data_IF_366584288888
#
_entry.id   IF_366584288888
#
_cell.length_a   1.000
_cell.length_b   1.000
_cell.length_c   1.000
_cell.angle_alpha   90.00
_cell.angle_beta   90.00
_cell.angle_gamma   90.00
#
_symmetry.space_group_name_H-M   'P 1'
#
loop_
_entity.id
_entity.type
_entity.pdbx_description
1 polymer ?
#
# COMPACT_ATOMS: atom_id res chain seq x y z
N UNK A 1 -21.96 3.09 -13.60
CA UNK A 1 -21.09 3.70 -13.39
C UNK A 1 -20.26 2.74 -12.07
N UNK A 2 -19.49 1.95 -12.31
CA UNK A 2 -19.01 0.71 -11.07
C UNK A 2 -17.66 2.00 -10.65
N UNK A 3 -17.82 2.25 -9.25
CA UNK A 3 -17.33 3.05 -8.22
C UNK A 3 -16.33 1.92 -7.88
N UNK A 4 -14.28 2.58 -8.59
CA UNK A 4 -13.20 1.76 -8.17
C UNK A 4 -13.51 1.43 -6.99
N UNK A 5 -13.60 0.16 -6.68
CA UNK A 5 -13.27 -0.75 -5.26
C UNK A 5 -12.46 0.55 -4.64
N UNK A 6 -13.27 1.37 -3.56
CA UNK A 6 -12.19 1.82 -2.32
C UNK A 6 -11.19 0.92 -1.98
N UNK A 7 -10.02 1.17 -1.89
CA UNK A 7 -8.90 0.33 -1.09
C UNK A 7 -9.21 1.79 0.11
N UNK A 8 -10.05 0.58 1.26
CA UNK A 8 -10.32 1.22 2.58
C UNK A 8 -9.45 0.39 3.26
N UNK A 9 -7.75 1.01 3.15
CA UNK A 9 -7.05 0.71 4.44
C UNK A 9 -7.11 1.35 5.70
N UNK A 10 -7.99 2.47 5.64
CA UNK A 10 -7.76 2.94 6.64
C UNK A 10 -6.25 4.45 6.76
N UNK A 11 -5.95 4.73 7.94
CA UNK A 11 -4.66 5.69 8.21
C UNK A 11 -3.82 4.17 8.97
N UNK A 12 -2.95 4.05 8.74
CA UNK A 12 -1.58 2.59 9.58
C UNK A 12 -0.45 3.31 9.47
N UNK A 13 0.50 2.70 10.89
CA UNK A 13 1.64 2.30 10.55
C UNK A 13 2.67 1.01 10.21
N UNK A 14 3.71 1.92 9.68
CA UNK A 14 4.52 0.69 9.17
C UNK A 14 6.36 1.06 10.13
N UNK A 15 6.89 0.14 10.66
CA UNK A 15 8.14 0.24 11.37
C UNK A 15 9.43 1.21 10.85
N UNK A 16 9.25 2.31 11.13
CA UNK A 16 10.17 3.56 10.87
C UNK A 16 11.12 3.47 12.49
N UNK A 17 11.12 3.15 13.09
CA UNK A 17 11.76 3.39 14.75
C UNK A 17 12.00 1.95 15.23
N UNK A 18 12.69 2.37 16.30
CA UNK A 18 13.30 1.03 17.12
C UNK A 18 11.98 -0.33 17.53
N UNK A 19 12.32 -1.38 17.44
CA UNK A 19 10.67 -2.02 17.71
C UNK A 19 11.59 -3.68 18.01
N UNK A 20 11.25 -3.94 19.28
CA UNK A 20 11.69 -5.32 19.83
C UNK A 20 11.42 -6.55 18.66
N UNK A 21 10.85 -6.73 18.06
CA UNK A 21 10.29 -7.52 17.11
C UNK A 21 10.19 -7.25 15.34
N UNK A 22 10.30 -6.19 15.16
CA UNK A 22 10.15 -5.30 13.63
C UNK A 22 11.12 -4.88 13.47
N UNK A 23 11.79 -5.44 12.03
CA UNK A 23 13.00 -4.20 11.66
C UNK A 23 13.27 -3.45 11.03
N UNK A 24 13.44 -1.83 11.52
CA UNK A 24 13.45 -0.58 11.39
C UNK A 24 13.55 -0.38 9.61
N UNK A 25 12.52 0.29 8.86
CA UNK A 25 13.06 0.35 7.58
C UNK A 25 13.27 1.90 7.70
N UNK A 26 14.84 2.05 7.37
CA UNK A 26 15.34 3.07 7.61
C UNK A 26 15.19 4.53 6.06
N UNK A 27 14.54 3.26 5.04
CA UNK A 27 14.61 4.32 3.83
C UNK A 27 13.49 3.66 2.79
N UNK A 28 12.24 4.42 3.29
CA UNK A 28 11.36 4.20 2.45
C UNK A 28 11.07 4.51 1.22
N UNK A 29 10.98 3.72 0.23
CA UNK A 29 10.59 4.54 -1.92
C UNK A 29 9.32 5.35 -1.58
N UNK A 30 9.38 6.50 -2.54
CA UNK A 30 7.93 7.24 -2.96
C UNK A 30 8.29 6.81 -4.68
N UNK A 31 6.76 5.70 -4.18
CA UNK A 31 6.63 5.33 -5.86
C UNK A 31 6.01 6.25 -6.83
N UNK A 32 6.09 6.01 -8.49
CA UNK A 32 5.30 6.81 -9.30
C UNK A 32 4.45 5.76 -9.80
N UNK A 33 3.07 5.47 -9.83
CA UNK A 33 2.42 5.02 -11.30
C UNK A 33 2.63 4.83 -12.38
N UNK A 34 2.81 3.30 -12.82
CA UNK A 34 3.48 3.88 -14.73
C UNK A 34 2.38 3.63 -15.31
N UNK A 35 2.57 4.31 -16.49
CA UNK A 35 1.85 4.61 -17.43
C UNK A 35 -0.10 5.16 -17.33
N UNK A 36 -0.84 4.98 -18.01
CA UNK A 36 -2.64 5.75 -17.82
C UNK A 36 -2.99 5.06 -17.08
N UNK A 37 -2.81 3.79 -16.61
CA UNK A 37 -3.56 2.67 -15.83
C UNK A 37 -3.13 2.39 -14.28
N UNK A 38 -1.92 3.14 -14.30
CA UNK A 38 -1.10 3.17 -12.84
C UNK A 38 -2.12 4.41 -11.74
N UNK A 39 -1.97 3.69 -11.04
CA UNK A 39 -2.87 4.59 -9.98
C UNK A 39 -1.82 4.86 -8.35
N UNK A 40 -1.93 5.79 -7.71
CA UNK A 40 -1.48 5.72 -6.28
C UNK A 40 -2.62 5.09 -5.70
N UNK A 41 -2.07 4.47 -4.59
CA UNK A 41 -3.26 3.86 -4.16
C UNK A 41 -2.80 4.09 -2.30
N UNK A 42 -1.65 4.89 -2.02
CA UNK A 42 -1.55 5.42 -0.60
C UNK A 42 -0.52 6.62 -0.41
N UNK A 43 -0.61 7.06 0.20
CA UNK A 43 0.04 8.21 0.65
C UNK A 43 1.11 7.82 1.77
N UNK A 44 2.18 8.36 1.94
CA UNK A 44 2.80 9.07 3.30
C UNK A 44 1.88 10.25 3.65
N UNK A 45 2.18 10.38 5.05
CA UNK A 45 1.58 11.23 5.76
C UNK A 45 2.14 12.59 6.16
N UNK A 46 3.41 12.56 6.01
CA UNK A 46 4.52 12.92 6.43
C UNK A 46 4.80 14.38 4.98
N UNK A 47 4.35 13.67 4.05
CA UNK A 47 4.91 14.19 2.74
C UNK A 47 4.23 14.40 1.42
N UNK A 48 3.17 13.48 1.61
CA UNK A 48 1.88 12.91 0.58
C UNK A 48 2.72 12.55 -0.52
N UNK A 49 3.94 11.86 -0.29
CA UNK A 49 4.52 11.45 -1.57
C UNK A 49 3.95 9.76 -1.57
N UNK A 50 3.45 9.26 -2.80
CA UNK A 50 2.80 7.85 -2.71
C UNK A 50 3.34 6.72 -2.32
N UNK A 51 3.01 5.94 -1.44
CA UNK A 51 3.61 4.94 -0.49
C UNK A 51 3.30 3.60 -1.06
N UNK A 52 2.63 3.42 -1.67
CA UNK A 52 1.99 2.32 -2.91
C UNK A 52 1.34 2.85 -4.16
N UNK A 53 1.62 2.27 -5.14
CA UNK A 53 0.81 2.95 -6.54
C UNK A 53 0.47 1.33 -6.96
N UNK A 54 -0.78 1.29 -7.38
CA UNK A 54 -1.49 0.04 -8.00
C UNK A 54 -1.70 0.00 -9.67
N UNK A 55 -1.37 -1.38 -10.34
CA UNK A 55 -1.47 -1.17 -12.05
C UNK A 55 -3.09 -2.29 -12.29
N UNK A 56 -3.82 -1.62 -12.73
CA UNK A 56 -5.35 -2.04 -13.27
C UNK A 56 -4.93 -2.02 -14.93
N UNK A 57 -4.98 -2.87 -15.24
CA UNK A 57 -4.78 -3.32 -16.87
C UNK A 57 -4.96 -4.45 -17.21
N UNK A 58 -4.12 -5.13 -18.31
CA UNK A 58 -4.48 -6.24 -18.60
C UNK A 58 -3.89 -7.53 -17.71
N UNK A 59 -3.66 -6.85 -16.71
CA UNK A 59 -3.24 -8.04 -15.31
C UNK A 59 -3.50 -6.69 -14.22
N UNK A 60 -3.28 -7.53 -12.75
CA UNK A 60 -3.13 -6.12 -11.75
C UNK A 60 -1.99 -6.43 -11.16
N UNK A 61 -1.67 -5.61 -10.54
CA UNK A 61 -0.49 -5.50 -9.54
C UNK A 61 -0.69 -3.93 -8.10
N UNK A 62 0.21 -4.44 -7.04
CA UNK A 62 0.09 -3.58 -6.12
C UNK A 62 1.62 -3.66 -5.75
N UNK A 63 2.24 -2.46 -5.56
CA UNK A 63 3.87 -2.34 -4.85
C UNK A 63 3.66 -0.88 -3.72
N UNK A 64 4.40 -1.75 -2.80
CA UNK A 64 4.29 -0.45 -1.86
C UNK A 64 5.88 -0.52 -1.28
N UNK A 65 5.83 0.81 -1.37
CA UNK A 65 7.78 1.51 -1.15
C UNK A 65 8.09 1.35 0.07
N UNK A 66 7.19 0.31 1.07
CA UNK A 66 7.97 -0.45 2.41
C UNK A 66 7.18 -1.98 2.51
N UNK A 67 8.33 -3.07 3.28
CA UNK A 67 8.18 -4.08 3.40
C UNK A 67 6.54 -4.17 4.27
N UNK A 68 5.89 -5.08 3.56
CA UNK A 68 4.31 -5.10 4.22
C UNK A 68 4.61 -6.21 5.60
N UNK A 69 5.26 -6.68 5.99
CA UNK A 69 5.87 -6.91 7.14
C UNK A 69 5.94 -6.72 8.17
N UNK A 70 6.53 -5.01 8.08
CA UNK A 70 6.26 -4.07 8.67
C UNK A 70 5.33 -3.31 9.60
N UNK A 71 4.50 -3.36 8.60
CA UNK A 71 3.43 -2.65 9.51
C UNK A 71 2.93 -3.12 11.08
N UNK A 72 2.64 -2.51 12.04
CA UNK A 72 3.02 -3.05 13.25
C UNK A 72 1.78 -4.13 13.60
N UNK A 73 0.59 -3.55 13.47
CA UNK A 73 -0.83 -4.57 13.93
C UNK A 73 -0.81 -5.35 13.02
N UNK A 74 -1.20 -6.36 13.97
CA UNK A 74 -2.00 -7.73 12.88
C UNK A 74 -3.19 -6.76 12.18
N UNK A 75 -4.13 -6.78 12.90
CA UNK A 75 -5.26 -5.95 12.36
C UNK A 75 -4.81 -4.83 11.04
N UNK A 76 -4.15 -4.15 11.03
CA UNK A 76 -3.61 -3.62 9.48
C UNK A 76 -3.07 -4.35 8.88
N UNK A 77 -2.55 -5.09 9.17
CA UNK A 77 -2.00 -5.93 8.36
C UNK A 77 -3.29 -6.63 7.40
N UNK A 78 -3.76 -7.46 8.16
CA UNK A 78 -5.24 -8.17 7.79
C UNK A 78 -6.27 -7.06 6.82
N UNK A 79 -6.29 -5.96 7.53
CA UNK A 79 -7.13 -4.64 6.68
C UNK A 79 -6.53 -4.64 5.21
N UNK A 80 -5.30 -3.99 4.93
CA UNK A 80 -4.58 -3.81 4.01
C UNK A 80 -3.95 -4.93 3.30
N UNK A 81 -4.03 -6.06 3.76
CA UNK A 81 -4.18 -7.33 2.79
C UNK A 81 -5.71 -7.63 1.64
N UNK A 82 -6.55 -7.52 2.63
CA UNK A 82 -8.09 -7.65 2.06
C UNK A 82 -8.15 -6.37 1.02
N UNK A 83 -7.75 -5.00 1.46
CA UNK A 83 -7.95 -4.16 0.62
C UNK A 83 -7.07 -4.57 -0.93
N UNK A 84 -5.89 -4.73 -0.76
CA UNK A 84 -4.79 -5.80 -1.68
C UNK A 84 -5.79 -6.61 -2.81
N UNK A 85 -6.21 -8.08 -1.99
CA UNK A 85 -6.47 -8.93 -2.90
C UNK A 85 -7.90 -8.47 -3.33
N UNK A 86 -8.77 -7.26 -2.85
CA UNK A 86 -10.36 -6.84 -3.47
C UNK A 86 -9.68 -5.78 -5.11
N UNK A 87 -8.53 -5.41 -4.30
CA UNK A 87 -7.70 -4.45 -6.11
C UNK A 87 -7.49 -5.56 -7.10
N UNK A 88 -7.12 -6.45 -6.49
CA UNK A 88 -6.38 -7.90 -7.41
C UNK A 88 -7.40 -8.59 -8.09
N UNK A 89 -8.52 -8.60 -7.98
CA UNK A 89 -9.73 -9.41 -7.89
C UNK A 89 -9.90 -8.89 -9.38
N UNK A 90 -10.51 -9.26 -10.50
CA UNK A 90 -11.21 -9.45 -11.25
C UNK A 90 -12.85 -8.79 -11.30
N UNK A 91 -12.73 -7.55 -12.70
CA UNK A 91 -14.17 -6.91 -12.62
C UNK A 91 -15.14 -7.86 -12.80
#
# INVERSE_FOLDING_TARGET
>A
QNLMPIIDTGTFRFNTAWHPEIYRVDAPDALKPAGNRGITLLRYRENEFSAAVGYRGGHRSVVFGFPFETIHNEQDRARVMKSVLQFLEPD
#
